data_IF_502718811496
#
_entry.id   IF_502718811496
#
_cell.length_a   1.000
_cell.length_b   1.000
_cell.length_c   1.000
_cell.angle_alpha   90.00
_cell.angle_beta   90.00
_cell.angle_gamma   90.00
#
_symmetry.space_group_name_H-M   'P 1'
#
loop_
_entity.id
_entity.type
_entity.pdbx_description
1 polymer ?
#
# COMPACT_ATOMS: atom_id res chain seq x y z
N UNK A 1 -4.93 1.73 20.48
CA UNK A 1 -5.73 0.80 19.56
C UNK A 1 -4.19 0.57 18.12
N UNK A 2 -4.03 1.41 18.11
CA UNK A 2 -3.24 1.56 15.99
C UNK A 2 -1.86 1.30 16.62
N UNK A 3 -1.16 0.24 17.88
CA UNK A 3 0.17 -0.10 18.28
C UNK A 3 0.04 -0.92 17.83
N UNK A 4 0.69 -1.80 17.86
CA UNK A 4 1.07 -3.31 17.98
C UNK A 4 0.94 -3.76 19.22
N UNK A 5 1.57 -3.15 19.78
CA UNK A 5 1.21 -3.58 21.21
C UNK A 5 0.00 -3.54 22.04
N UNK A 6 -0.80 -2.80 21.33
CA UNK A 6 -2.39 -2.45 21.96
C UNK A 6 -3.22 -3.65 21.40
N UNK A 7 -2.87 -4.63 20.68
CA UNK A 7 -3.17 -5.81 20.22
C UNK A 7 -3.35 -6.77 20.49
N UNK A 8 -2.78 -7.04 21.67
CA UNK A 8 -3.01 -8.31 22.69
C UNK A 8 -3.90 -8.19 23.89
N UNK A 9 -4.72 -8.93 24.04
CA UNK A 9 -6.28 -8.99 24.57
C UNK A 9 -6.22 -10.47 24.93
N UNK A 10 -6.27 -10.80 26.23
CA UNK A 10 -7.35 -12.33 26.81
C UNK A 10 -8.96 -12.23 26.28
N UNK A 11 -8.41 -13.38 25.35
CA UNK A 11 -10.17 -13.46 24.85
C UNK A 11 -11.55 -13.30 26.16
N UNK A 12 -10.68 -13.87 27.42
CA UNK A 12 -12.01 -13.82 28.33
C UNK A 12 -12.38 -12.22 29.35
N UNK A 13 -11.37 -11.60 29.04
CA UNK A 13 -11.52 -9.63 29.57
C UNK A 13 -12.45 -9.04 28.07
N UNK A 14 -12.94 -9.56 27.15
CA UNK A 14 -13.87 -9.28 25.83
C UNK A 14 -15.15 -8.89 26.45
N UNK A 15 -14.83 -7.50 26.78
CA UNK A 15 -16.28 -6.81 27.37
C UNK A 15 -16.62 -5.59 25.78
N UNK A 16 -18.04 -5.42 25.35
CA UNK A 16 -18.81 -4.36 24.33
C UNK A 16 -17.92 -4.70 22.83
N UNK A 17 -17.97 -3.72 22.09
CA UNK A 17 -17.57 -3.93 21.19
C UNK A 17 -15.88 -4.10 20.34
N UNK A 18 -16.19 -5.01 19.18
CA UNK A 18 -14.79 -5.71 19.38
C UNK A 18 -14.06 -5.16 17.70
N UNK A 19 -12.85 -4.29 17.80
CA UNK A 19 -12.15 -3.96 16.22
C UNK A 19 -11.18 -5.13 16.10
N UNK A 20 -11.04 -5.80 15.09
CA UNK A 20 -9.74 -6.26 14.54
C UNK A 20 -8.46 -4.73 13.91
N UNK A 21 -7.52 -5.01 14.23
CA UNK A 21 -6.51 -3.89 14.14
C UNK A 21 -5.43 -4.91 12.85
N UNK A 22 -6.43 -4.79 11.66
CA UNK A 22 -6.04 -6.04 10.28
C UNK A 22 -4.47 -5.74 9.89
N UNK A 23 -4.01 -4.78 10.02
CA UNK A 23 -2.59 -4.81 9.47
C UNK A 23 -1.56 -5.29 10.53
N UNK A 24 -2.06 -5.61 11.83
CA UNK A 24 -1.24 -6.01 13.04
C UNK A 24 -1.70 -7.38 13.17
N UNK A 25 -2.77 -7.92 12.53
CA UNK A 25 -2.52 -9.34 13.01
C UNK A 25 -1.90 -10.14 12.30
N UNK A 26 -2.03 -11.49 13.09
CA UNK A 26 -0.72 -12.63 12.48
C UNK A 26 -1.42 -13.43 12.23
N UNK A 27 -1.49 -13.99 10.93
CA UNK A 27 -1.20 -13.20 9.92
C UNK A 27 -2.16 -12.03 9.89
N UNK A 28 -1.37 -11.33 8.95
CA UNK A 28 -2.15 -9.99 7.98
C UNK A 28 -3.38 -10.26 7.57
N UNK A 29 -4.59 -9.29 8.06
CA UNK A 29 -5.70 -9.82 8.03
C UNK A 29 -6.13 -8.77 7.16
N UNK A 30 -7.18 -8.30 6.34
CA UNK A 30 -8.12 -7.27 5.26
C UNK A 30 -9.29 -7.57 5.23
N UNK A 31 -9.94 -6.34 4.37
CA UNK A 31 -10.92 -6.43 4.43
C UNK A 31 -11.91 -6.07 3.20
N UNK A 32 -12.72 -6.63 2.92
CA UNK A 32 -13.39 -5.45 1.56
C UNK A 32 -14.82 -5.50 2.22
N UNK A 33 -15.06 -4.22 2.59
CA UNK A 33 -15.75 -3.64 2.71
C UNK A 33 -16.88 -3.05 2.15
N UNK A 34 -18.17 -3.93 2.05
CA UNK A 34 -18.81 -3.06 0.91
C UNK A 34 -20.27 -2.37 1.69
N UNK A 35 -20.06 -1.03 1.33
CA UNK A 35 -21.24 -0.51 1.64
C UNK A 35 -22.94 -0.17 1.03
N UNK A 36 -22.55 -0.53 -0.07
CA UNK A 36 -23.33 -0.58 -1.31
C UNK A 36 -23.40 -1.56 -2.20
N UNK A 37 -23.88 -2.77 -1.85
CA UNK A 37 -23.97 -3.87 -2.83
C UNK A 37 -24.54 -3.79 -4.68
N UNK A 38 -25.43 -2.49 -4.66
CA UNK A 38 -25.44 -2.79 -5.61
C UNK A 38 -24.94 -1.86 -6.74
N UNK A 39 -24.04 -1.11 -6.40
CA UNK A 39 -23.05 -0.33 -6.97
C UNK A 39 -21.53 -1.21 -6.83
N UNK A 40 -21.38 -1.98 -6.23
CA UNK A 40 -20.32 -2.79 -5.73
C UNK A 40 -19.98 -3.80 -7.01
N UNK A 41 -21.40 -4.43 -6.81
CA UNK A 41 -21.44 -6.08 -8.05
C UNK A 41 -20.76 -5.55 -9.07
N UNK A 42 -21.61 -4.94 -9.55
CA UNK A 42 -20.61 -4.21 -11.32
C UNK A 42 -18.99 -4.71 -11.50
N UNK A 43 -18.65 -3.39 -10.22
CA UNK A 43 -16.89 -3.27 -10.73
C UNK A 43 -16.41 -4.51 -10.16
N UNK A 44 -16.59 -5.17 -9.14
CA UNK A 44 -16.50 -6.79 -8.19
C UNK A 44 -16.35 -7.62 -9.39
N UNK A 45 -17.55 -7.82 -9.93
CA UNK A 45 -17.91 -8.80 -11.15
C UNK A 45 -17.14 -8.59 -12.55
N UNK A 46 -17.23 -7.34 -12.77
CA UNK A 46 -15.47 -7.12 -13.92
C UNK A 46 -14.20 -7.64 -14.12
N UNK A 47 -14.14 -7.82 -12.24
CA UNK A 47 -12.62 -8.07 -12.29
C UNK A 47 -12.66 -9.75 -11.80
N UNK A 48 -13.89 -10.25 -11.84
CA UNK A 48 -13.63 -11.65 -11.29
C UNK A 48 -14.22 -12.24 -9.97
N UNK A 49 -14.56 -11.43 -9.05
CA UNK A 49 -15.55 -11.53 -8.02
C UNK A 49 -16.78 -11.93 -7.88
N UNK A 50 -17.09 -12.63 -7.92
CA UNK A 50 -18.27 -12.89 -7.64
C UNK A 50 -19.04 -12.92 -6.11
N UNK A 51 -19.53 -11.93 -5.40
CA UNK A 51 -19.76 -11.81 -4.41
C UNK A 51 -20.72 -12.86 -3.25
N UNK A 52 -21.28 -13.43 -4.11
CA UNK A 52 -22.27 -14.88 -3.63
C UNK A 52 -21.53 -16.52 -3.61
N UNK A 53 -20.32 -16.65 -4.30
CA UNK A 53 -19.57 -17.55 -4.40
C UNK A 53 -18.29 -17.31 -3.66
N UNK A 54 -17.76 -16.08 -3.70
CA UNK A 54 -16.23 -15.86 -3.11
C UNK A 54 -16.25 -16.59 -1.73
N UNK A 55 -15.17 -17.29 -1.36
CA UNK A 55 -14.70 -18.34 -0.64
C UNK A 55 -13.72 -17.05 0.24
N UNK A 56 -14.98 -16.45 1.64
CA UNK A 56 -14.85 -15.70 2.59
C UNK A 56 -14.85 -15.80 3.99
N UNK A 57 -14.68 -15.50 5.07
CA UNK A 57 -15.69 -15.25 6.09
C UNK A 57 -16.43 -13.93 6.19
N UNK A 58 -17.60 -14.13 6.57
CA UNK A 58 -18.66 -12.85 5.87
C UNK A 58 -19.11 -12.31 7.33
N UNK A 59 -19.19 -10.96 7.16
CA UNK A 59 -19.80 -10.74 8.63
C UNK A 59 -20.93 -9.67 7.90
N UNK A 60 -22.01 -9.49 8.62
CA UNK A 60 -23.51 -8.93 8.45
C UNK A 60 -23.63 -7.44 9.50
N UNK A 61 -23.62 -6.70 9.27
CA UNK A 61 -23.30 -5.77 10.40
C UNK A 61 -25.18 -5.25 10.54
N UNK A 62 -26.28 -6.15 10.18
CA UNK A 62 -27.48 -5.14 9.91
C UNK A 62 -28.09 -4.85 8.87
N UNK A 63 -27.34 -3.68 7.98
CA UNK A 63 -27.27 -2.74 7.32
C UNK A 63 -28.02 -3.52 5.69
N UNK A 64 -28.76 -2.85 5.83
CA UNK A 64 -29.46 -3.20 4.18
C UNK A 64 -28.44 -3.04 3.00
N UNK A 65 -27.90 -4.16 1.99
CA UNK A 65 -27.08 -3.79 1.19
C UNK A 65 -25.29 -3.40 1.76
N UNK A 66 -24.85 -4.05 2.80
CA UNK A 66 -24.00 -4.16 3.22
C UNK A 66 -23.37 -5.40 3.35
N UNK A 67 -21.62 -5.72 3.26
CA UNK A 67 -21.47 -6.81 3.40
C UNK A 67 -19.85 -6.78 4.06
N UNK A 68 -19.09 -7.58 4.87
CA UNK A 68 -17.75 -7.44 5.21
C UNK A 68 -17.22 -9.16 4.78
N UNK A 69 -16.20 -8.98 3.95
CA UNK A 69 -15.56 -10.16 3.97
C UNK A 69 -13.95 -9.86 4.10
N UNK A 70 -13.51 -11.14 4.97
CA UNK A 70 -12.69 -10.91 5.08
C UNK A 70 -11.38 -11.89 4.89
N UNK A 71 -10.32 -11.69 4.33
CA UNK A 71 -9.20 -12.49 3.94
C UNK A 71 -7.87 -12.24 4.43
N UNK A 72 -6.76 -12.94 4.23
CA UNK A 72 -5.42 -12.90 4.49
C UNK A 72 -4.50 -12.68 3.45
N UNK A 73 -3.37 -11.26 4.21
CA UNK A 73 -3.02 -10.89 3.13
C UNK A 73 -1.23 -11.24 3.45
N UNK A 74 -0.21 -11.67 2.66
CA UNK A 74 1.36 -11.35 2.85
C UNK A 74 1.86 -10.28 3.24
N UNK A 75 1.50 -8.78 3.43
CA UNK A 75 2.00 -7.59 3.40
C UNK A 75 0.62 -6.93 4.27
N UNK A 76 0.60 -6.03 4.68
CA UNK A 76 -0.26 -4.94 5.02
C UNK A 76 -0.54 -3.86 3.79
N UNK A 77 -1.50 -3.63 3.39
CA UNK A 77 -1.94 -2.99 2.56
C UNK A 77 -2.21 -1.57 2.31
N UNK A 78 -1.87 -0.41 2.10
CA UNK A 78 -2.87 0.98 2.07
C UNK A 78 -4.54 0.88 1.32
N UNK A 79 -5.35 0.97 2.79
CA UNK A 79 -6.92 1.26 2.36
C UNK A 79 -6.77 2.11 1.25
N UNK A 80 -7.59 1.37 0.15
CA UNK A 80 -8.57 2.25 -1.01
C UNK A 80 -9.72 2.58 -0.94
N UNK A 81 -10.77 3.08 -0.96
CA UNK A 81 -12.00 3.73 -1.37
C UNK A 81 -12.46 4.15 -2.66
N UNK A 82 -13.58 2.80 -2.98
CA UNK A 82 -13.91 2.74 -4.49
C UNK A 82 -15.25 3.72 -3.94
N UNK A 83 -15.80 4.53 -5.11
CA UNK A 83 -17.02 4.95 -4.92
C UNK A 83 -17.36 5.00 -6.31
N UNK A 84 -19.11 5.10 -6.50
CA UNK A 84 -19.66 5.47 -7.43
C UNK A 84 -20.27 6.87 -6.75
N UNK A 85 -19.87 7.84 -8.17
CA UNK A 85 -20.03 8.72 -7.79
C UNK A 85 -19.89 9.84 -6.59
N UNK A 86 -20.99 10.03 -5.41
CA UNK A 86 -20.31 10.53 -4.26
C UNK A 86 -20.13 9.71 -2.95
N UNK A 87 -21.30 8.56 -3.47
CA UNK A 87 -21.65 7.63 -2.72
C UNK A 87 -19.92 6.65 -2.82
N UNK A 88 -19.84 6.07 -1.31
CA UNK A 88 -19.31 4.92 -0.80
C UNK A 88 -19.32 3.47 -1.33
N UNK A 89 -18.83 3.09 -2.76
CA UNK A 89 -19.47 1.39 -2.87
C UNK A 89 -18.58 0.53 -1.91
N UNK A 90 -17.18 0.32 -1.86
CA UNK A 90 -17.04 -0.53 -1.19
C UNK A 90 -15.29 -0.24 -1.29
N UNK A 91 -14.73 -0.21 0.35
CA UNK A 91 -13.15 0.01 0.30
C UNK A 91 -12.20 -1.68 0.48
N UNK A 92 -11.38 -1.48 0.16
CA UNK A 92 -10.12 -2.44 0.34
C UNK A 92 -9.49 -2.12 1.79
N UNK A 93 -9.60 -2.65 2.91
CA UNK A 93 -9.27 -2.04 4.21
C UNK A 93 -7.90 -3.20 4.59
N UNK A 94 -6.89 -2.65 4.94
CA UNK A 94 -6.11 -3.15 6.03
C UNK A 94 -5.09 -2.17 7.00
N UNK A 95 -4.34 -1.08 6.10
CA UNK A 95 -3.42 0.18 6.46
C UNK A 95 -4.06 1.44 6.48
N UNK A 96 -3.37 2.50 7.05
CA UNK A 96 -3.43 3.52 6.45
C UNK A 96 -2.32 4.57 5.49
N UNK A 97 -2.56 5.29 4.99
CA UNK A 97 -1.33 6.19 4.40
C UNK A 97 -0.05 6.12 5.32
N UNK A 98 0.39 6.25 6.65
CA UNK A 98 1.61 5.96 6.83
C UNK A 98 1.65 4.40 7.87
N UNK A 99 1.19 3.58 7.41
CA UNK A 99 1.35 2.29 7.70
C UNK A 99 0.70 1.97 8.96
N UNK A 100 0.34 2.40 9.72
CA UNK A 100 -0.79 2.24 11.40
C UNK A 100 -1.73 1.04 10.43
N UNK A 101 -2.41 0.44 11.47
CA UNK A 101 -3.58 -0.50 11.13
C UNK A 101 -4.57 0.58 10.92
N UNK A 102 -5.41 0.15 9.94
CA UNK A 102 -7.08 0.30 10.16
C UNK A 102 -7.91 -0.68 10.95
N UNK A 103 -9.13 -0.44 11.92
CA UNK A 103 -9.95 -0.94 12.44
C UNK A 103 -10.95 -1.85 12.33
N UNK A 104 -10.94 -2.77 11.93
CA UNK A 104 -12.33 -3.25 11.56
C UNK A 104 -13.24 -4.12 12.49
N UNK A 105 -14.72 -3.94 12.60
CA UNK A 105 -15.17 -4.33 13.80
C UNK A 105 -15.89 -5.47 13.08
N UNK A 106 -15.68 -6.38 14.41
CA UNK A 106 -16.56 -7.76 14.20
C UNK A 106 -17.42 -8.12 14.95
N UNK A 107 -18.28 -9.25 15.14
CA UNK A 107 -19.24 -9.69 16.14
C UNK A 107 -18.52 -10.30 16.93
N UNK A 108 -19.03 -10.00 18.73
CA UNK A 108 -20.37 -9.57 18.75
C UNK A 108 -21.02 -8.28 18.72
N UNK A 109 -19.97 -7.80 17.82
CA UNK A 109 -20.42 -5.74 18.40
C UNK A 109 -21.69 -5.40 17.75
N UNK A 110 -21.94 -4.08 18.42
CA UNK A 110 -23.09 -3.48 18.13
C UNK A 110 -22.87 -2.29 17.28
N UNK A 111 -23.82 -1.95 16.45
CA UNK A 111 -23.68 -0.68 15.48
C UNK A 111 -24.36 0.23 15.95
N UNK A 112 -23.95 1.74 15.91
CA UNK A 112 -24.60 3.13 16.07
C UNK A 112 -26.33 2.78 15.71
N UNK A 113 -26.70 1.72 15.02
CA UNK A 113 -28.03 2.08 14.76
C UNK A 113 -29.12 1.09 15.33
N UNK A 114 -28.03 0.02 16.27
CA UNK A 114 -28.61 -0.92 17.83
C UNK A 114 -28.78 -2.22 16.65
N UNK A 115 -27.81 -1.79 15.81
CA UNK A 115 -28.34 -3.87 15.05
C UNK A 115 -26.36 -4.60 15.16
N UNK A 116 -26.80 -5.58 15.50
CA UNK A 116 -25.81 -6.40 16.32
C UNK A 116 -24.84 -6.98 14.76
N UNK A 117 -23.78 -6.87 15.03
CA UNK A 117 -22.57 -7.41 13.73
C UNK A 117 -22.76 -8.75 14.22
N UNK A 118 -22.89 -9.71 12.49
CA UNK A 118 -22.90 -11.40 13.02
C UNK A 118 -22.08 -12.01 11.85
N UNK A 119 -21.47 -13.26 12.14
CA UNK A 119 -20.82 -14.01 11.30
C UNK A 119 -22.40 -14.69 10.17
N UNK A 120 -21.96 -14.45 9.10
CA UNK A 120 -22.67 -14.75 8.36
C UNK A 120 -22.72 -16.35 7.35
N UNK A 121 -22.82 -17.07 8.40
CA UNK A 121 -22.73 -18.48 8.09
C UNK A 121 -21.85 -19.17 9.18
N UNK A 122 -21.13 -20.25 9.54
CA UNK A 122 -20.53 -21.02 10.09
C UNK A 122 -19.37 -20.62 10.56
N UNK A 123 -18.73 -19.88 9.33
CA UNK A 123 -17.69 -19.67 9.56
C UNK A 123 -17.28 -18.16 10.22
N UNK A 124 -15.91 -18.34 11.12
CA UNK A 124 -15.27 -17.40 11.54
C UNK A 124 -13.63 -16.64 11.88
N UNK A 125 -13.26 -16.14 12.36
CA UNK A 125 -11.99 -15.65 12.43
C UNK A 125 -10.71 -16.82 12.16
N UNK A 126 -10.83 -17.91 11.97
CA UNK A 126 -9.96 -19.54 12.17
C UNK A 126 -10.13 -20.23 10.90
N UNK A 127 -11.33 -19.56 9.89
CA UNK A 127 -11.81 -19.87 8.55
C UNK A 127 -11.31 -19.10 7.95
N UNK A 128 -10.48 -18.00 8.11
CA UNK A 128 -10.33 -16.52 6.84
C UNK A 128 -8.99 -17.56 6.10
N UNK A 129 -9.63 -17.45 4.65
CA UNK A 129 -8.75 -17.14 3.77
C UNK A 129 -7.62 -16.09 2.85
N UNK A 130 -7.16 -16.54 2.19
CA UNK A 130 -6.11 -15.96 1.81
C UNK A 130 -6.88 -14.58 0.36
N UNK A 131 -6.85 -13.75 0.22
CA UNK A 131 -7.29 -12.83 -0.67
C UNK A 131 -6.94 -13.31 -2.03
N UNK A 132 -8.29 -13.66 -2.83
CA UNK A 132 -8.25 -13.70 -4.04
C UNK A 132 -7.25 -12.70 -4.82
N UNK A 133 -6.29 -13.85 -5.65
CA UNK A 133 -5.48 -13.05 -6.98
C UNK A 133 -6.04 -12.02 -7.82
N UNK A 134 -7.50 -11.74 -8.20
CA UNK A 134 -7.91 -10.72 -9.23
C UNK A 134 -8.31 -9.43 -8.11
N UNK A 135 -8.74 -9.75 -6.92
CA UNK A 135 -8.69 -8.88 -6.03
C UNK A 135 -7.59 -7.90 -5.50
N UNK A 136 -6.42 -8.58 -5.36
CA UNK A 136 -5.51 -8.46 -5.06
C UNK A 136 -5.00 -7.46 -6.23
N UNK A 137 -4.76 -8.00 -7.38
CA UNK A 137 -4.45 -7.19 -8.71
C UNK A 137 -5.01 -5.79 -8.49
N UNK A 138 -6.45 -6.35 -8.53
CA UNK A 138 -7.19 -5.00 -8.45
C UNK A 138 -7.43 -3.87 -7.45
N UNK A 139 -6.64 -4.12 -6.02
CA UNK A 139 -6.37 -3.60 -5.43
C UNK A 139 -4.82 -2.77 -5.78
N UNK A 140 -3.70 -3.19 -6.10
CA UNK A 140 -2.68 -3.03 -6.42
C UNK A 140 -2.54 -1.63 -7.76
N UNK A 141 -3.63 -1.95 -8.40
CA UNK A 141 -3.81 -1.27 -9.59
C UNK A 141 -4.28 0.40 -8.95
N UNK A 142 -5.09 -0.11 -8.20
CA UNK A 142 -6.27 1.20 -7.27
C UNK A 142 -4.63 2.11 -6.80
N UNK A 143 -4.03 1.44 -5.74
CA UNK A 143 -2.75 2.11 -5.45
C UNK A 143 -2.00 2.75 -6.30
N UNK A 144 -1.76 1.78 -7.64
CA UNK A 144 -0.86 2.31 -8.51
C UNK A 144 -1.87 3.97 -9.01
N UNK A 145 -2.87 3.81 -9.46
CA UNK A 145 -3.53 4.63 -10.01
C UNK A 145 -3.75 6.26 -8.92
N UNK A 146 -3.74 5.80 -7.80
CA UNK A 146 -3.91 6.84 -6.71
C UNK A 146 -2.75 7.93 -6.61
N UNK A 147 -1.39 7.09 -6.81
CA UNK A 147 -0.75 7.82 -6.66
C UNK A 147 -0.15 8.35 -8.21
N UNK A 148 -0.36 8.39 -9.28
CA UNK A 148 -0.42 8.46 -10.21
C UNK A 148 -1.41 9.74 -10.36
N UNK A 149 -2.61 9.80 -9.90
CA UNK A 149 -3.28 10.97 -9.35
C UNK A 149 -3.21 12.28 -8.44
N UNK A 150 -2.21 11.75 -7.64
CA UNK A 150 -0.98 12.34 -7.06
C UNK A 150 0.02 13.35 -7.25
N UNK A 151 0.72 12.54 -8.15
CA UNK A 151 1.53 12.76 -8.82
C UNK A 151 0.92 13.97 -10.13
N UNK A 152 0.15 14.06 -10.38
CA UNK A 152 -1.36 14.58 -11.47
C UNK A 152 -1.40 15.93 -10.65
N UNK A 153 -1.75 16.15 -9.33
CA UNK A 153 -2.00 17.05 -8.58
C UNK A 153 -0.76 18.16 -8.35
N UNK A 154 0.37 17.54 -7.97
CA UNK A 154 1.91 17.91 -7.58
C UNK A 154 2.30 18.50 -8.96
N UNK A 155 1.65 18.60 -9.76
CA UNK A 155 1.81 19.25 -11.31
C UNK A 155 2.66 20.24 -11.39
N UNK A 156 2.34 21.21 -10.62
CA UNK A 156 3.51 22.69 -10.86
C UNK A 156 5.21 22.34 -10.63
N UNK A 157 5.61 21.27 -10.24
CA UNK A 157 6.95 21.12 -10.28
C UNK A 157 7.32 19.49 -9.82
N UNK A 158 6.91 18.28 -10.45
CA UNK A 158 7.18 17.26 -10.12
C UNK A 158 7.51 16.36 -11.58
N UNK A 159 8.48 15.92 -11.66
CA UNK A 159 9.11 15.32 -12.74
C UNK A 159 8.80 13.83 -13.09
N UNK A 160 8.77 13.30 -14.70
CA UNK A 160 8.27 12.40 -14.95
C UNK A 160 9.05 10.65 -14.72
N UNK A 161 8.65 10.44 -13.57
CA UNK A 161 8.82 8.70 -13.42
C UNK A 161 7.06 8.62 -13.80
N UNK A 162 6.69 7.72 -14.89
CA UNK A 162 5.13 8.02 -15.25
C UNK A 162 4.99 6.06 -14.93
N UNK A 163 6.06 4.76 -15.78
CA UNK A 163 5.50 4.13 -15.31
C UNK A 163 7.04 3.19 -16.13
N UNK A 164 7.52 1.89 -16.09
CA UNK A 164 8.61 1.19 -16.32
C UNK A 164 8.45 1.20 -17.59
N UNK A 165 9.16 2.56 -18.60
CA UNK A 165 9.30 2.83 -19.24
C UNK A 165 10.71 3.07 -20.10
N UNK A 166 11.76 2.46 -20.83
CA UNK A 166 12.97 2.32 -21.41
C UNK A 166 13.26 4.09 -20.95
N UNK A 167 12.23 4.87 -21.31
CA UNK A 167 12.70 6.38 -21.36
C UNK A 167 12.87 6.86 -19.58
N UNK A 168 12.08 5.98 -18.37
CA UNK A 168 12.05 6.51 -17.30
C UNK A 168 13.68 6.19 -16.93
N UNK A 169 13.82 4.68 -17.25
CA UNK A 169 14.83 4.48 -16.92
C UNK A 169 16.16 4.80 -17.21
N UNK A 170 16.20 5.34 -18.21
CA UNK A 170 17.17 6.10 -19.04
C UNK A 170 17.15 7.52 -18.21
N UNK A 171 16.36 7.76 -18.19
CA UNK A 171 15.83 9.72 -16.93
C UNK A 171 16.75 8.99 -15.46
N UNK A 172 16.46 8.20 -15.51
CA UNK A 172 16.68 7.47 -13.58
C UNK A 172 18.45 7.47 -13.45
N UNK A 173 18.86 6.35 -14.46
CA UNK A 173 20.42 6.54 -15.13
C UNK A 173 20.98 7.99 -14.81
N UNK A 174 20.49 8.59 -16.12
CA UNK A 174 21.08 10.15 -16.46
C UNK A 174 21.15 11.02 -14.82
N UNK A 175 20.21 11.34 -14.09
CA UNK A 175 20.23 11.87 -13.12
C UNK A 175 21.10 11.68 -11.99
N UNK A 176 21.01 10.03 -11.97
CA UNK A 176 22.13 9.35 -11.20
C UNK A 176 23.71 9.53 -11.93
N UNK A 177 24.09 9.81 -12.87
CA UNK A 177 25.01 9.85 -13.54
C UNK A 177 25.97 11.65 -13.63
N UNK A 178 24.76 12.13 -12.66
CA UNK A 178 25.71 13.73 -12.02
C UNK A 178 25.45 13.17 -10.68
N UNK A 179 25.43 12.39 -9.96
CA UNK A 179 25.92 12.56 -8.58
C UNK A 179 27.23 11.55 -7.96
N UNK A 180 27.93 12.24 -7.42
CA UNK A 180 29.11 10.99 -7.02
C UNK A 180 29.09 10.03 -6.24
N UNK A 181 29.09 8.86 -6.43
CA UNK A 181 28.81 7.84 -5.67
C UNK A 181 29.91 7.64 -4.54
N UNK A 182 31.12 8.46 -3.95
CA UNK A 182 32.08 8.82 -3.31
C UNK A 182 31.36 9.84 -2.30
N UNK A 183 30.25 9.76 -2.41
CA UNK A 183 29.10 10.48 -1.32
C UNK A 183 29.45 10.08 0.07
N UNK A 184 29.08 11.09 1.06
CA UNK A 184 28.73 11.08 2.38
C UNK A 184 27.71 9.52 2.51
N UNK A 185 27.80 8.78 3.79
CA UNK A 185 26.53 7.83 3.84
C UNK A 185 25.28 8.57 3.99
N UNK A 186 25.22 9.56 4.15
CA UNK A 186 23.29 10.37 4.60
C UNK A 186 23.16 10.88 3.06
N UNK A 187 24.08 11.35 2.51
CA UNK A 187 23.73 11.49 0.44
C UNK A 187 23.33 10.36 0.30
N UNK A 188 24.18 9.61 0.19
CA UNK A 188 24.05 8.13 -0.24
C UNK A 188 22.99 7.37 0.03
N UNK A 189 22.38 7.41 1.19
CA UNK A 189 20.91 6.84 1.60
C UNK A 189 19.98 7.80 1.35
N UNK A 190 20.14 9.24 0.92
CA UNK A 190 18.69 9.48 0.52
C UNK A 190 18.97 9.55 -1.23
N UNK A 191 19.80 9.82 -1.92
CA UNK A 191 19.68 9.07 -3.17
C UNK A 191 19.35 7.64 -3.73
N UNK A 192 19.69 6.61 -3.08
CA UNK A 192 18.54 5.42 -2.95
C UNK A 192 17.81 5.47 -2.64
N UNK A 193 17.08 6.25 -1.24
CA UNK A 193 15.73 5.99 -1.21
C UNK A 193 14.66 6.77 -2.20
N UNK A 194 15.48 7.78 -2.87
CA UNK A 194 14.71 8.71 -3.79
C UNK A 194 14.75 8.37 -4.94
N UNK A 195 15.92 7.47 -5.48
CA UNK A 195 15.73 6.41 -6.50
C UNK A 195 14.22 5.02 -6.10
N UNK A 196 14.56 4.59 -5.18
CA UNK A 196 13.69 3.59 -5.03
C UNK A 196 12.20 4.25 -5.02
N UNK A 197 12.04 5.63 -4.68
CA UNK A 197 10.47 6.08 -4.07
C UNK A 197 10.37 6.35 -5.91
N UNK A 198 11.06 6.43 -7.18
CA UNK A 198 10.30 6.10 -8.91
C UNK A 198 9.40 5.37 -9.11
N UNK A 199 9.23 4.19 -8.28
CA UNK A 199 8.37 2.75 -8.45
C UNK A 199 8.96 2.20 -9.59
N UNK A 200 9.93 2.46 -10.23
CA UNK A 200 10.63 1.65 -10.91
C UNK A 200 10.69 0.73 -10.57
N UNK A 201 10.68 -0.68 -11.57
CA UNK A 201 11.03 -2.55 -11.42
C UNK A 201 12.28 -2.24 -11.39
N UNK A 202 13.04 -1.61 -11.86
CA UNK A 202 14.48 -1.58 -11.93
C UNK A 202 15.13 -0.66 -11.38
N UNK A 203 14.45 0.17 -9.97
CA UNK A 203 15.04 0.90 -9.45
C UNK A 203 16.16 0.30 -8.52
N UNK A 204 16.19 -0.48 -7.90
CA UNK A 204 17.38 -1.39 -7.08
C UNK A 204 18.46 -1.76 -7.82
N UNK A 205 18.08 -2.41 -9.06
CA UNK A 205 18.96 -2.97 -10.12
C UNK A 205 20.13 -1.23 -10.69
N UNK A 206 19.61 -0.28 -10.95
CA UNK A 206 19.97 1.09 -11.49
C UNK A 206 20.75 1.88 -10.01
N UNK A 207 19.91 1.58 -9.40
CA UNK A 207 20.98 2.03 -7.83
C UNK A 207 21.83 1.19 -7.63
N UNK A 208 22.09 0.33 -7.27
CA UNK A 208 22.90 -0.88 -7.27
C UNK A 208 24.35 -0.69 -8.37
N UNK A 209 24.21 -0.62 -9.74
CA UNK A 209 25.21 -0.30 -10.62
C UNK A 209 25.64 0.86 -10.41
N UNK A 210 24.86 2.32 -9.81
CA UNK A 210 25.66 3.86 -9.50
C UNK A 210 26.25 3.01 -8.32
N UNK A 211 26.12 3.11 -7.17
CA UNK A 211 26.79 2.72 -5.79
C UNK A 211 28.02 1.81 -5.96
N UNK A 212 27.63 1.00 -6.94
CA UNK A 212 29.30 0.09 -7.62
C UNK A 212 30.34 1.42 -7.91
N UNK A 213 30.03 1.95 -8.33
CA UNK A 213 30.84 3.40 -9.69
C UNK A 213 31.90 3.84 -7.84
N UNK A 214 31.69 3.72 -6.50
CA UNK A 214 32.20 3.44 -5.66
C UNK A 214 33.02 2.66 -5.18
N UNK A 215 34.07 2.52 -5.70
CA UNK A 215 34.97 0.81 -5.58
C UNK A 215 35.70 1.03 -4.15
N UNK A 216 35.50 1.69 -3.61
CA UNK A 216 36.24 1.73 -2.67
C UNK A 216 35.98 2.06 -1.13
N UNK A 217 34.31 2.39 -1.31
CA UNK A 217 33.13 2.14 -0.07
C UNK A 217 32.03 1.39 -0.52
N UNK A 218 31.47 0.87 -1.88
CA UNK A 218 30.51 0.00 -1.65
C UNK A 218 30.89 -1.63 -1.34
N UNK A 219 29.66 -1.87 -0.07
CA UNK A 219 29.53 -3.35 -0.13
C UNK A 219 27.89 -3.67 0.29
N UNK A 220 28.22 -4.67 -0.78
CA UNK A 220 27.10 -5.41 -1.30
C UNK A 220 26.12 -5.84 0.01
N UNK A 221 26.29 -6.28 0.94
CA UNK A 221 25.33 -6.64 2.14
C UNK A 221 25.00 -5.27 2.71
N UNK A 222 25.47 -4.43 2.70
CA UNK A 222 25.43 -2.95 3.60
C UNK A 222 24.35 -2.38 2.36
N UNK A 223 24.42 -2.30 1.41
CA UNK A 223 23.63 -2.12 0.01
C UNK A 223 22.10 -2.95 0.22
N UNK A 224 21.95 -4.64 0.49
CA UNK A 224 20.91 -5.20 0.61
C UNK A 224 19.76 -4.77 1.96
N UNK A 225 20.76 -4.36 3.13
CA UNK A 225 20.50 -4.23 4.39
C UNK A 225 19.74 -2.37 3.75
N UNK A 226 20.53 -1.69 3.48
CA UNK A 226 19.72 -0.42 2.93
C UNK A 226 18.55 -0.62 2.12
N UNK A 227 18.33 -0.92 0.97
CA UNK A 227 17.39 -1.43 0.29
C UNK A 227 16.35 -2.08 1.23
N UNK A 228 16.32 -3.17 2.03
CA UNK A 228 15.55 -3.82 2.85
C UNK A 228 14.75 -3.49 4.03
N UNK A 229 15.65 -1.82 4.07
CA UNK A 229 14.93 -0.69 5.62
C UNK A 229 14.02 0.18 4.74
N UNK A 230 14.26 0.44 3.41
CA UNK A 230 13.33 1.41 2.87
C UNK A 230 12.24 1.84 3.25
N UNK A 231 11.30 2.52 3.56
CA UNK A 231 9.97 2.89 3.35
C UNK A 231 9.47 4.08 3.09
N UNK A 232 7.85 3.57 1.74
CA UNK A 232 7.74 4.50 0.78
C UNK A 232 7.36 5.35 1.91
N UNK A 233 7.53 6.78 1.23
CA UNK A 233 6.46 7.92 1.72
C UNK A 233 7.64 8.88 2.24
N UNK A 234 8.85 8.87 3.00
CA UNK A 234 9.45 10.03 3.27
C UNK A 234 10.25 10.54 2.52
N UNK A 235 10.96 10.28 1.27
CA UNK A 235 11.86 10.53 0.05
C UNK A 235 11.08 10.64 -1.38
N UNK A 236 11.61 11.74 -1.89
CA UNK A 236 10.92 11.74 -3.56
C UNK A 236 11.94 12.06 -4.59
N UNK A 237 11.48 11.70 -5.70
CA UNK A 237 12.38 12.17 -6.74
C UNK A 237 12.81 13.18 -6.58
N UNK A 238 12.54 14.77 -5.80
CA UNK A 238 12.81 16.21 -6.25
C UNK A 238 14.42 15.61 -5.49
N UNK A 239 14.38 14.95 -4.38
CA UNK A 239 15.79 14.89 -3.90
C UNK A 239 16.91 14.27 -5.13
N UNK A 240 16.49 13.41 -5.90
CA UNK A 240 17.39 12.99 -7.02
C UNK A 240 17.78 14.10 -8.13
N UNK A 241 16.73 15.60 -8.31
CA UNK A 241 17.02 16.11 -8.53
C UNK A 241 17.46 17.42 -8.29
N UNK A 242 17.45 17.77 -7.09
CA UNK A 242 18.20 18.15 -6.13
C UNK A 242 20.01 18.00 -6.53
N UNK A 243 20.21 16.95 -6.02
CA UNK A 243 21.77 16.96 -5.75
C UNK A 243 22.19 16.14 -7.45
N UNK A 244 21.40 15.73 -8.41
CA UNK A 244 22.04 16.00 -9.55
C UNK A 244 22.11 17.50 -9.70
N UNK A 245 21.13 17.98 -9.91
CA UNK A 245 21.60 19.47 -10.00
C UNK A 245 23.19 20.18 -9.56
N UNK A 246 23.44 19.85 -8.12
CA UNK A 246 24.30 20.17 -7.36
C UNK A 246 25.96 19.65 -8.58
N UNK A 247 25.58 18.11 -8.89
CA UNK A 247 26.62 18.12 -10.06
C UNK A 247 26.45 18.21 -11.16
N UNK A 248 25.58 19.60 -11.69
CA UNK A 248 25.34 19.97 -12.77
C UNK A 248 24.48 19.44 -13.82
N UNK A 249 23.33 19.07 -13.83
CA UNK A 249 22.59 18.23 -14.17
C UNK A 249 21.71 19.63 -14.41
N UNK A 250 21.31 19.98 -16.04
CA UNK A 250 20.81 20.95 -16.34
C UNK A 250 19.56 20.19 -16.86
N UNK A 251 18.35 20.04 -16.67
CA UNK A 251 17.56 19.86 -17.43
C UNK A 251 16.95 20.28 -18.93
N UNK A 252 16.59 19.97 -19.84
CA UNK A 252 16.26 20.62 -20.91
C UNK A 252 14.84 21.60 -20.42
N UNK A 253 15.17 22.71 -20.64
CA UNK A 253 14.71 23.59 -20.90
C UNK A 253 13.38 23.34 -21.40
N UNK A 254 12.51 23.02 -21.70
CA UNK A 254 11.36 22.90 -22.49
C UNK A 254 10.48 24.00 -22.86
#
# INVERSE_FOLDING_TARGET
>A
WNKPEASTYDKSEIHGNLGLALAFCKPVLCSLDVDHLPSAKPTLNEIGIDLETIDAVRIKSGRENSLKLLFKLSAPLKTVVIKDGDRVSFELRCANSTGNTVCEVIPPSIHPSGTTYIWDGLRDLDDVTEIPEALLNYWHSMLCAENSKKHATVRARSFDFACDSPRDEALLRKLLSYINPNCDRATWLEVIFSALSTGLTNAVSISQDWSEGSSEQFNLNDFNSTINSYRAGHYSTGTLYYYARQGGYRGSKK
#
